data_IF_458102831488
#
_entry.id   IF_458102831488
#
_cell.length_a   1.000
_cell.length_b   1.000
_cell.length_c   1.000
_cell.angle_alpha   90.00
_cell.angle_beta   90.00
_cell.angle_gamma   90.00
#
_symmetry.space_group_name_H-M   'P 1'
#
loop_
_entity.id
_entity.type
_entity.pdbx_description
1 polymer ?
#
# COMPACT_ATOMS: atom_id res chain seq x y z
N UNK A 1 -15.40 25.37 7.80
CA UNK A 1 -14.87 25.07 6.05
C UNK A 1 -14.93 23.71 6.29
N UNK A 2 -14.56 22.97 5.02
CA UNK A 2 -14.73 21.96 5.05
C UNK A 2 -13.39 20.94 4.56
N UNK A 3 -12.54 19.92 5.11
CA UNK A 3 -11.44 19.30 4.98
C UNK A 3 -10.68 19.37 3.48
N UNK A 4 -9.82 19.93 3.20
CA UNK A 4 -8.95 19.27 1.82
C UNK A 4 -8.28 18.54 1.79
N UNK A 5 -8.78 16.88 1.22
CA UNK A 5 -8.53 15.77 0.89
C UNK A 5 -7.25 15.87 0.08
N UNK A 6 -6.13 15.41 0.39
CA UNK A 6 -4.75 15.60 -0.64
C UNK A 6 -4.64 13.82 -1.04
N UNK A 7 -4.87 13.16 -2.11
CA UNK A 7 -4.41 11.75 -2.12
C UNK A 7 -3.05 11.82 -3.35
N UNK A 8 -2.31 11.05 -1.97
CA UNK A 8 -0.53 10.72 -2.78
C UNK A 8 -0.34 9.62 -3.50
N UNK A 9 -0.57 9.72 -5.02
CA UNK A 9 -0.73 8.66 -5.92
C UNK A 9 0.64 8.57 -6.75
N UNK A 10 1.39 8.61 -6.32
CA UNK A 10 2.98 8.59 -7.10
C UNK A 10 3.70 7.42 -6.79
N UNK A 11 3.66 6.27 -5.85
CA UNK A 11 4.12 4.98 -5.50
C UNK A 11 3.85 4.04 -6.68
N UNK A 12 4.82 3.50 -6.56
CA UNK A 12 5.11 2.30 -7.83
C UNK A 12 4.41 1.08 -7.60
N UNK A 13 4.43 0.67 -6.32
CA UNK A 13 4.11 -0.51 -6.14
C UNK A 13 4.49 -2.10 -6.63
N UNK A 14 5.64 -1.78 -6.33
CA UNK A 14 6.50 -2.86 -7.58
C UNK A 14 6.05 -4.40 -6.36
N UNK A 15 5.99 -4.61 -5.19
CA UNK A 15 6.21 -5.21 -4.84
C UNK A 15 5.38 -6.63 -4.77
N UNK A 16 3.99 -6.15 -5.67
CA UNK A 16 3.16 -7.02 -6.14
C UNK A 16 3.54 -7.25 -7.50
N UNK A 17 4.46 -7.52 -8.27
CA UNK A 17 4.98 -7.74 -9.31
C UNK A 17 4.63 -9.74 -9.35
N UNK A 18 3.86 -10.50 -10.21
CA UNK A 18 3.92 -9.77 -11.69
C UNK A 18 2.52 -8.80 -12.10
N UNK A 19 1.34 -8.56 -11.04
CA UNK A 19 0.12 -8.19 -10.95
C UNK A 19 0.27 -6.33 -11.23
N UNK A 20 1.39 -5.99 -10.55
CA UNK A 20 1.65 -4.85 -9.82
C UNK A 20 2.68 -4.72 -11.62
N UNK A 21 2.83 -3.61 -12.36
CA UNK A 21 3.54 -3.53 -13.32
C UNK A 21 3.66 -1.74 -13.62
N UNK A 22 5.25 -1.17 -14.08
CA UNK A 22 5.60 0.11 -14.20
C UNK A 22 4.24 1.14 -14.75
N UNK A 23 3.52 0.45 -15.75
CA UNK A 23 2.39 1.32 -16.13
C UNK A 23 1.08 0.75 -14.96
N UNK A 24 0.76 0.19 -14.17
CA UNK A 24 -0.23 -0.67 -13.60
C UNK A 24 0.39 -0.72 -11.88
N UNK A 25 0.45 0.20 -11.34
CA UNK A 25 1.13 0.31 -10.03
C UNK A 25 0.07 -0.36 -8.93
N UNK A 26 0.21 -0.59 -7.34
CA UNK A 26 -0.72 -1.41 -6.56
C UNK A 26 -1.72 -1.07 -6.53
N UNK A 27 -2.21 0.44 -6.41
CA UNK A 27 -3.03 0.82 -6.19
C UNK A 27 -4.30 1.37 -6.92
N UNK A 28 -3.94 0.90 -8.29
CA UNK A 28 -4.66 0.67 -9.31
C UNK A 28 -5.08 -1.06 -10.12
N UNK A 29 -4.58 -2.14 -9.42
CA UNK A 29 -5.06 -3.08 -9.38
C UNK A 29 -6.21 -3.51 -9.14
N UNK A 30 -6.87 -4.27 -9.90
CA UNK A 30 -8.35 -4.65 -9.81
C UNK A 30 -8.53 -5.68 -9.18
N UNK A 31 -9.34 -5.33 -7.72
CA UNK A 31 -9.62 -6.92 -7.16
C UNK A 31 -10.71 -7.46 -6.94
N UNK A 32 -11.68 -7.49 -8.53
CA UNK A 32 -12.74 -8.22 -8.06
C UNK A 32 -14.08 -6.56 -8.68
N UNK A 33 -13.36 -5.64 -9.26
CA UNK A 33 -14.49 -4.43 -9.57
C UNK A 33 -13.82 -3.47 -8.81
N UNK A 34 -13.19 -3.43 -8.21
CA UNK A 34 -12.36 -2.36 -6.72
C UNK A 34 -11.21 -2.17 -7.13
N UNK A 35 -10.87 -1.20 -6.82
CA UNK A 35 -8.98 -0.75 -6.42
C UNK A 35 -8.62 0.09 -5.33
N UNK A 36 -7.83 0.14 -4.72
CA UNK A 36 -7.16 1.23 -3.51
C UNK A 36 -7.23 2.54 -3.67
N UNK A 37 -6.98 2.87 -4.81
CA UNK A 37 -7.42 3.83 -5.17
C UNK A 37 -8.96 4.38 -5.47
N UNK A 38 -9.80 3.96 -5.79
CA UNK A 38 -11.31 3.70 -5.95
C UNK A 38 -11.92 3.61 -4.45
N UNK A 39 -11.12 3.05 -3.48
CA UNK A 39 -11.79 3.37 -2.05
C UNK A 39 -11.63 4.10 -1.57
N UNK A 40 -9.98 4.97 -1.84
CA UNK A 40 -9.84 6.06 -1.75
C UNK A 40 -10.42 6.99 -1.62
N UNK A 41 -10.89 7.27 -3.18
CA UNK A 41 -11.53 8.24 -4.22
C UNK A 41 -13.17 8.10 -3.33
N UNK A 42 -13.59 6.97 -2.85
CA UNK A 42 -15.05 6.99 -2.10
C UNK A 42 -15.46 7.25 -1.06
N UNK A 43 -13.96 7.13 0.15
CA UNK A 43 -13.67 8.26 1.18
C UNK A 43 -14.19 9.32 1.74
N UNK A 44 -13.38 9.85 0.20
CA UNK A 44 -13.29 11.62 0.42
C UNK A 44 -14.92 11.87 -0.12
N UNK A 45 -15.34 11.28 -0.67
CA UNK A 45 -16.93 11.68 -0.89
C UNK A 45 -17.74 12.29 -0.11
N UNK A 46 -17.64 12.24 1.21
CA UNK A 46 -17.98 12.19 2.38
C UNK A 46 -18.31 14.20 2.84
N UNK A 47 -19.47 13.97 3.05
CA UNK A 47 -19.88 15.87 3.43
C UNK A 47 -19.02 16.48 4.15
N UNK A 48 -18.31 15.86 4.95
CA UNK A 48 -17.06 16.91 5.80
C UNK A 48 -15.54 17.39 5.03
N UNK A 49 -15.63 16.59 3.44
CA UNK A 49 -14.59 17.10 2.78
C UNK A 49 -14.62 18.03 1.64
N UNK A 50 -13.89 18.66 0.90
CA UNK A 50 -13.88 19.36 0.15
C UNK A 50 -13.42 18.40 -1.47
N UNK A 51 -13.54 19.16 -2.40
CA UNK A 51 -12.89 18.59 -3.22
C UNK A 51 -11.52 18.33 -3.30
N UNK A 52 -11.02 17.12 -3.65
CA UNK A 52 -9.78 16.32 -3.28
C UNK A 52 -8.80 16.87 -4.55
N UNK A 53 -7.80 16.84 -4.03
CA UNK A 53 -5.96 17.37 -4.71
C UNK A 53 -5.34 15.82 -4.57
N UNK A 54 -5.12 15.85 -6.31
CA UNK A 54 -4.11 14.19 -6.64
C UNK A 54 -3.06 14.58 -6.97
N UNK A 55 -1.72 13.75 -5.80
CA UNK A 55 -0.68 14.07 -6.56
C UNK A 55 -0.39 13.10 -7.45
N UNK A 56 -0.15 13.33 -8.44
CA UNK A 56 0.47 12.14 -9.29
C UNK A 56 1.74 12.18 -10.43
N UNK A 57 2.08 11.56 -11.23
CA UNK A 57 3.27 11.42 -12.37
C UNK A 57 2.50 11.62 -13.54
N UNK A 58 3.48 11.72 -14.53
CA UNK A 58 3.13 11.78 -15.86
C UNK A 58 2.23 10.38 -16.45
N UNK A 59 3.17 8.95 -15.82
CA UNK A 59 2.82 7.84 -16.21
C UNK A 59 1.42 7.58 -15.57
N UNK A 60 0.57 8.02 -14.60
CA UNK A 60 -0.37 7.75 -14.38
C UNK A 60 -1.50 8.46 -13.91
N UNK A 61 -1.39 9.94 -14.91
CA UNK A 61 -2.06 10.89 -15.00
C UNK A 61 -3.51 10.07 -15.62
N UNK A 62 -3.09 9.23 -16.84
CA UNK A 62 -4.96 9.06 -18.01
C UNK A 62 -5.12 7.98 -16.52
N UNK A 63 -4.80 6.99 -15.82
CA UNK A 63 -5.12 5.83 -14.94
C UNK A 63 -5.67 6.93 -13.62
N UNK A 64 -5.07 8.21 -13.19
CA UNK A 64 -6.05 8.71 -12.35
C UNK A 64 -7.68 9.27 -13.07
N UNK A 65 -7.45 9.88 -13.54
CA UNK A 65 -8.45 10.66 -15.05
C UNK A 65 -9.54 10.33 -14.87
N UNK A 66 -9.15 8.62 -15.87
CA UNK A 66 -10.33 7.47 -15.49
C UNK A 66 -11.11 6.72 -14.58
N UNK A 67 -10.14 7.19 -13.22
CA UNK A 67 -11.04 6.47 -12.26
C UNK A 67 -11.71 8.08 -11.26
N UNK A 68 -11.51 9.02 -11.48
CA UNK A 68 -11.80 10.37 -11.43
C UNK A 68 -13.35 10.07 -12.07
N UNK A 69 -13.38 9.48 -13.42
CA UNK A 69 -14.49 9.52 -14.44
C UNK A 69 -15.14 8.72 -13.51
N UNK A 70 -14.56 7.47 -13.27
CA UNK A 70 -15.41 6.09 -12.87
C UNK A 70 -16.08 6.18 -11.47
N UNK A 71 -15.65 7.15 -10.59
CA UNK A 71 -16.29 7.35 -9.56
C UNK A 71 -17.24 8.70 -9.06
N UNK A 72 -17.53 9.47 -10.25
CA UNK A 72 -17.90 10.58 -10.43
C UNK A 72 -17.19 11.61 -9.25
N UNK A 73 -16.09 12.14 -9.74
CA UNK A 73 -16.01 13.03 -8.87
C UNK A 73 -15.87 14.26 -9.72
N UNK A 74 -16.67 15.17 -10.05
CA UNK A 74 -16.61 16.46 -10.90
C UNK A 74 -15.62 17.22 -10.65
N UNK A 75 -15.55 17.44 -9.13
CA UNK A 75 -14.26 19.27 -8.78
C UNK A 75 -13.31 17.97 -8.59
N UNK A 76 -12.16 18.58 -8.60
CA UNK A 76 -10.58 17.97 -8.19
C UNK A 76 -9.90 18.82 -8.63
N UNK A 77 -8.50 18.62 -8.53
CA UNK A 77 -7.67 18.92 -8.95
C UNK A 77 -6.20 18.00 -8.90
N UNK A 78 -5.34 17.79 -10.24
CA UNK A 78 -4.11 17.09 -9.77
C UNK A 78 -2.70 18.03 -10.19
N UNK A 79 -1.83 17.54 -9.32
CA UNK A 79 -1.16 17.93 -9.02
C UNK A 79 0.27 16.96 -9.83
N UNK A 80 0.82 17.17 -11.18
CA UNK A 80 1.37 16.49 -11.96
C UNK A 80 2.95 16.61 -11.79
N UNK A 81 3.49 15.85 -11.13
CA UNK A 81 5.28 16.08 -10.31
C UNK A 81 6.17 15.39 -11.46
N UNK A 82 6.90 16.15 -12.21
CA UNK A 82 7.34 15.74 -13.26
C UNK A 82 8.92 14.59 -12.98
N UNK A 83 8.50 14.36 -11.57
CA UNK A 83 9.95 13.49 -11.30
C UNK A 83 9.59 12.70 -9.82
N UNK A 84 9.98 11.85 -9.36
CA UNK A 84 9.65 10.58 -7.94
C UNK A 84 10.45 11.80 -7.16
N UNK A 85 10.15 12.28 -6.58
CA UNK A 85 10.12 12.93 -4.82
C UNK A 85 9.91 12.60 -3.41
N UNK A 86 9.53 11.78 -3.36
CA UNK A 86 8.54 10.80 -2.35
C UNK A 86 7.67 11.73 -1.97
N UNK A 87 7.32 11.62 -0.65
CA UNK A 87 5.46 12.20 -0.11
C UNK A 87 6.24 13.58 0.42
N UNK A 88 7.33 14.22 0.81
CA UNK A 88 7.59 15.68 1.42
C UNK A 88 7.35 16.56 0.33
N UNK A 89 8.06 16.87 -0.81
CA UNK A 89 7.90 17.63 -2.07
C UNK A 89 6.46 17.85 -2.36
N UNK A 90 5.41 16.14 -2.44
CA UNK A 90 4.37 16.46 -2.74
C UNK A 90 3.14 16.53 -1.85
N UNK A 91 3.36 16.83 -0.20
CA UNK A 91 2.71 17.32 0.37
C UNK A 91 2.99 18.67 0.59
N UNK A 92 4.02 19.32 0.22
CA UNK A 92 4.49 20.82 0.63
C UNK A 92 3.59 21.20 -0.92
N UNK A 93 3.89 20.76 -2.24
CA UNK A 93 3.39 21.11 -3.34
C UNK A 93 1.91 21.61 -3.38
N UNK A 94 1.31 20.48 -2.54
CA UNK A 94 -0.23 20.70 -2.58
C UNK A 94 -0.65 21.82 -1.38
N UNK A 95 0.08 22.41 -0.51
CA UNK A 95 0.15 23.10 0.29
C UNK A 95 -0.06 24.69 -0.19
N UNK A 96 0.84 24.62 -1.15
CA UNK A 96 1.30 26.06 -1.97
C UNK A 96 0.32 26.24 -2.69
N UNK A 97 -0.70 25.70 -2.73
CA UNK A 97 -1.33 25.99 -4.28
C UNK A 97 -2.31 27.19 -3.73
N UNK A 98 -2.35 28.37 -4.23
CA UNK A 98 -2.67 29.58 -4.10
C UNK A 98 -4.25 29.41 -3.75
N UNK A 99 -5.07 28.37 -4.40
CA UNK A 99 -6.25 28.43 -3.99
C UNK A 99 -6.61 27.66 -3.17
N UNK A 100 -6.11 27.36 -2.33
CA UNK A 100 -6.37 27.01 -0.85
C UNK A 100 -6.51 27.91 0.22
N UNK A 101 -7.13 28.37 0.51
CA UNK A 101 -6.69 29.29 1.68
C UNK A 101 -6.22 28.96 3.25
N UNK A 102 -4.97 29.82 3.11
CA UNK A 102 -3.86 29.85 4.65
C UNK A 102 -4.07 28.88 5.27
N UNK A 103 -5.53 29.04 6.23
CA UNK A 103 -5.97 28.33 7.13
C UNK A 103 -6.43 27.11 7.05
N UNK A 104 -6.25 26.71 6.38
CA UNK A 104 -7.67 25.72 5.31
C UNK A 104 -7.19 24.19 6.16
N UNK A 105 -7.73 23.36 6.75
CA UNK A 105 -7.57 21.82 7.24
C UNK A 105 -7.62 20.89 5.98
N UNK A 106 -6.16 20.59 5.94
CA UNK A 106 -5.96 19.06 4.47
C UNK A 106 -5.82 17.97 5.61
N UNK A 107 -6.24 17.01 4.72
CA UNK A 107 -5.63 15.52 5.05
C UNK A 107 -4.92 14.60 4.23
N UNK A 108 -3.72 14.07 4.54
CA UNK A 108 -3.02 13.45 3.69
C UNK A 108 -3.20 12.09 3.21
N UNK A 109 -3.54 11.37 2.46
CA UNK A 109 -4.45 10.09 2.49
C UNK A 109 -3.35 9.42 1.19
N UNK A 110 -2.74 8.35 1.51
CA UNK A 110 -1.87 7.30 0.77
C UNK A 110 -3.12 6.68 -0.02
N UNK A 111 -2.81 6.68 -1.43
CA UNK A 111 -3.51 6.12 -2.44
C UNK A 111 -3.89 4.91 -2.04
N UNK A 112 -2.94 3.56 -1.76
CA UNK A 112 -2.80 2.15 -1.74
C UNK A 112 -3.27 1.95 -0.41
N UNK A 113 -3.86 2.29 0.77
CA UNK A 113 -4.28 1.61 1.90
C UNK A 113 -5.81 1.62 1.75
N UNK A 114 -6.17 0.57 2.48
CA UNK A 114 -7.61 0.17 2.38
C UNK A 114 -7.95 0.29 3.72
N UNK A 115 -8.93 1.23 4.42
CA UNK A 115 -9.49 1.38 5.27
C UNK A 115 -10.73 1.35 5.72
N UNK A 116 -11.58 0.32 6.65
CA UNK A 116 -12.47 -0.50 7.01
C UNK A 116 -13.01 1.07 7.77
N UNK A 117 -14.48 1.10 8.14
CA UNK A 117 -15.08 1.71 9.08
C UNK A 117 -15.09 3.04 8.88
N UNK A 118 -15.79 3.77 7.49
CA UNK A 118 -15.07 4.95 6.92
C UNK A 118 -16.07 6.07 7.79
N UNK A 119 -17.02 5.66 8.24
CA UNK A 119 -17.93 6.54 9.43
C UNK A 119 -16.98 6.64 10.72
N UNK A 120 -16.38 5.30 11.43
CA UNK A 120 -15.84 6.08 12.43
C UNK A 120 -14.13 6.99 12.16
N UNK A 121 -13.72 6.56 10.72
CA UNK A 121 -12.75 7.30 10.72
C UNK A 121 -13.21 8.79 10.13
N UNK A 122 -14.32 8.89 9.63
CA UNK A 122 -14.59 10.07 9.65
C UNK A 122 -15.24 11.33 10.47
N UNK A 123 -15.43 10.46 12.07
CA UNK A 123 -15.94 10.77 13.37
C UNK A 123 -14.20 11.31 13.69
N UNK A 124 -13.47 10.44 13.46
CA UNK A 124 -12.26 10.73 14.06
C UNK A 124 -11.52 12.16 13.87
N UNK A 125 -11.78 12.22 12.70
CA UNK A 125 -11.14 13.18 11.87
C UNK A 125 -11.79 14.44 12.16
N UNK A 126 -13.05 14.50 12.25
CA UNK A 126 -13.98 15.56 12.64
C UNK A 126 -13.71 16.07 13.89
N UNK A 127 -13.81 14.99 15.01
CA UNK A 127 -13.32 15.36 16.13
C UNK A 127 -12.14 16.09 16.69
N UNK A 128 -11.17 16.08 15.98
CA UNK A 128 -9.97 16.41 16.20
C UNK A 128 -9.74 17.51 15.23
N UNK A 129 -10.09 18.07 14.61
CA UNK A 129 -10.60 19.56 13.38
C UNK A 129 -10.33 20.47 14.41
N UNK A 130 -11.18 20.72 15.23
CA UNK A 130 -11.25 21.46 16.36
C UNK A 130 -9.92 22.25 17.09
N UNK A 131 -8.94 21.22 17.38
CA UNK A 131 -7.61 21.26 17.67
C UNK A 131 -6.05 21.70 16.82
N UNK A 132 -6.81 21.35 15.55
CA UNK A 132 -5.86 22.33 14.67
C UNK A 132 -4.86 23.23 14.52
N UNK A 133 -4.32 23.60 14.30
CA UNK A 133 -3.35 24.74 14.86
C UNK A 133 -2.43 25.45 13.55
N UNK A 134 -1.80 26.29 13.41
CA UNK A 134 -0.72 27.03 12.56
C UNK A 134 0.80 26.44 13.15
N UNK A 135 0.80 25.30 14.33
CA UNK A 135 2.19 25.28 14.45
C UNK A 135 1.80 23.66 14.52
N UNK A 136 0.51 22.88 14.44
CA UNK A 136 0.78 21.13 14.79
C UNK A 136 0.26 20.61 13.81
N UNK A 137 0.89 19.00 13.91
CA UNK A 137 0.83 18.42 12.77
C UNK A 137 -0.05 16.81 13.30
N UNK A 138 -0.95 16.65 13.34
CA UNK A 138 -1.43 15.22 13.74
C UNK A 138 -1.50 14.28 12.58
N UNK A 139 -0.98 12.86 13.24
CA UNK A 139 -0.57 11.68 12.69
C UNK A 139 -1.63 10.62 12.85
N UNK A 140 -1.95 9.29 12.52
CA UNK A 140 -3.05 9.04 12.68
C UNK A 140 -1.77 7.57 12.85
N UNK A 141 -2.74 6.59 14.04
CA UNK A 141 -2.11 5.55 14.53
C UNK A 141 -2.79 4.35 14.51
N UNK A 142 -2.38 3.57 14.27
CA UNK A 142 -3.09 1.90 13.98
C UNK A 142 -2.29 1.16 15.64
N UNK A 143 -2.96 -0.01 16.08
CA UNK A 143 -2.48 -0.70 17.09
C UNK A 143 -1.94 -1.89 16.19
N UNK A 144 -0.55 -2.14 16.56
CA UNK A 144 0.66 -3.06 15.34
C UNK A 144 0.05 -4.51 15.65
N UNK A 145 -0.29 -5.16 14.90
CA UNK A 145 -0.34 -6.77 15.65
C UNK A 145 1.04 -7.83 15.65
N UNK A 146 1.99 -7.38 14.91
CA UNK A 146 3.70 -7.68 15.35
C UNK A 146 4.48 -6.52 14.33
N UNK A 147 5.42 -6.93 15.18
CA UNK A 147 6.82 -5.57 14.65
C UNK A 147 7.33 -5.87 13.83
N UNK A 148 7.61 -4.54 12.97
CA UNK A 148 7.77 -4.78 11.43
C UNK A 148 8.37 -3.57 11.23
N UNK A 149 9.97 -3.81 10.53
CA UNK A 149 10.61 -2.39 9.98
C UNK A 149 10.41 -1.91 9.04
N UNK A 150 9.35 -2.14 8.45
CA UNK A 150 8.70 -1.42 7.33
C UNK A 150 8.05 -0.14 7.81
N UNK A 151 7.56 0.07 8.83
CA UNK A 151 6.93 1.31 9.24
C UNK A 151 7.20 2.29 10.09
N UNK A 152 6.71 3.27 10.05
CA UNK A 152 6.97 4.21 11.36
C UNK A 152 6.32 4.06 12.73
N UNK A 153 6.58 4.34 13.71
CA UNK A 153 6.11 4.30 15.39
C UNK A 153 5.78 5.42 15.69
N UNK A 154 5.29 5.25 16.77
CA UNK A 154 5.28 6.19 17.65
C UNK A 154 4.75 6.45 19.27
N UNK A 155 5.18 6.91 19.76
CA UNK A 155 4.39 6.65 21.21
C UNK A 155 4.03 8.32 21.78
N UNK A 156 2.79 8.10 22.62
CA UNK A 156 2.42 9.11 23.12
C UNK A 156 2.22 9.47 24.47
N UNK A 157 2.15 10.45 24.88
CA UNK A 157 1.88 11.55 26.26
C UNK A 157 0.09 11.24 26.21
N UNK A 158 -0.54 11.36 26.89
CA UNK A 158 -1.97 12.32 27.30
C UNK A 158 -1.83 13.57 27.47
N UNK A 159 -2.36 14.53 27.04
CA UNK A 159 -2.57 15.95 27.26
C UNK A 159 -3.98 16.19 27.32
N UNK A 160 -4.86 15.47 26.99
CA UNK A 160 -6.56 15.68 27.14
C UNK A 160 -7.27 14.51 27.29
N UNK A 161 -8.49 14.12 27.55
CA UNK A 161 -8.84 12.94 26.95
C UNK A 161 -9.28 12.60 25.57
N UNK A 162 -8.98 13.32 24.55
CA UNK A 162 -9.27 13.58 22.97
C UNK A 162 -7.66 13.96 22.59
N UNK A 163 -6.70 14.48 23.21
CA UNK A 163 -5.67 14.82 22.91
C UNK A 163 -4.75 14.44 23.10
N UNK A 164 -3.65 13.80 22.49
CA UNK A 164 -2.25 12.41 22.37
C UNK A 164 -1.58 13.53 21.99
N UNK A 165 -0.29 14.32 22.39
CA UNK A 165 0.96 14.27 22.33
C UNK A 165 1.88 13.37 21.75
N UNK A 166 2.83 13.48 20.81
CA UNK A 166 3.93 12.71 20.66
C UNK A 166 5.21 12.57 21.11
N UNK A 167 5.10 11.77 21.84
CA UNK A 167 6.82 12.21 23.16
C UNK A 167 7.95 11.31 21.53
N UNK A 168 7.47 10.36 21.11
CA UNK A 168 8.57 10.18 20.17
C UNK A 168 7.89 9.52 19.05
N UNK A 169 8.77 9.68 17.60
CA UNK A 169 8.49 8.96 16.62
C UNK A 169 9.41 8.90 16.05
N UNK A 170 9.82 7.19 15.08
CA UNK A 170 10.95 6.55 14.69
C UNK A 170 10.24 6.06 13.58
N UNK A 171 11.29 6.54 12.66
CA UNK A 171 10.67 5.85 11.20
C UNK A 171 11.74 4.43 10.67
N UNK A 172 10.89 3.76 10.56
CA UNK A 172 11.72 2.07 10.30
C UNK A 172 12.08 1.92 11.16
N UNK A 173 12.27 1.37 12.51
CA UNK A 173 13.10 0.83 13.70
C UNK A 173 13.28 -0.23 13.45
N UNK A 174 15.20 -0.89 13.66
CA UNK A 174 14.99 -2.17 13.40
C UNK A 174 14.32 -3.04 14.30
N UNK A 175 13.86 -4.47 14.19
CA UNK A 175 12.86 -5.29 14.58
C UNK A 175 13.24 -5.52 16.11
N UNK A 176 13.91 -5.09 16.65
CA UNK A 176 14.46 -5.52 18.58
C UNK A 176 13.19 -3.76 18.84
N UNK A 177 13.76 -2.72 18.37
CA UNK A 177 13.28 -1.14 18.60
C UNK A 177 11.94 -1.14 18.72
N UNK A 178 11.15 -2.34 16.86
CA UNK A 178 9.77 -2.41 16.85
C UNK A 178 9.18 -2.83 18.25
N UNK A 179 9.84 -3.99 18.62
CA UNK A 179 9.55 -4.83 19.75
C UNK A 179 9.02 -4.44 21.38
N UNK A 180 10.40 -3.67 21.68
CA UNK A 180 10.06 -2.50 22.91
C UNK A 180 8.93 -0.93 22.40
N UNK A 181 8.85 -0.53 21.04
CA UNK A 181 8.01 0.25 21.18
C UNK A 181 6.39 -0.27 21.57
N UNK A 182 6.34 -1.68 20.39
CA UNK A 182 4.96 -2.80 20.88
C UNK A 182 4.94 -2.82 22.33
N UNK A 183 5.57 -3.39 23.25
CA UNK A 183 5.91 -3.51 24.55
C UNK A 183 5.72 -2.50 25.25
N UNK A 184 5.69 -0.67 24.99
CA UNK A 184 5.30 0.43 25.66
C UNK A 184 3.80 0.72 25.07
N UNK A 185 3.66 -0.05 24.59
CA UNK A 185 1.93 0.36 23.90
C UNK A 185 1.56 1.59 22.76
N UNK A 186 2.98 1.69 21.63
CA UNK A 186 3.20 2.29 20.83
C UNK A 186 2.52 1.94 18.94
N UNK A 187 1.93 3.19 18.71
CA UNK A 187 1.76 2.80 17.48
C UNK A 187 1.94 3.01 16.12
N UNK A 188 1.76 1.91 15.15
CA UNK A 188 2.54 2.12 13.79
C UNK A 188 1.91 3.24 13.28
N UNK A 189 2.79 3.90 12.62
CA UNK A 189 1.98 5.59 11.57
C UNK A 189 1.39 4.79 10.51
N UNK A 190 -0.07 4.74 10.17
CA UNK A 190 -0.31 4.92 8.84
C UNK A 190 -0.53 5.28 7.58
N UNK A 191 0.93 6.64 7.73
CA UNK A 191 1.18 7.48 6.76
C UNK A 191 0.41 8.41 6.01
N UNK A 192 -0.43 9.03 7.15
CA UNK A 192 -1.95 9.63 7.17
C UNK A 192 -1.25 11.09 7.67
N UNK A 193 -1.55 12.12 7.63
CA UNK A 193 -1.24 13.56 8.14
C UNK A 193 -2.54 14.20 7.91
N UNK A 194 -2.92 15.02 9.26
CA UNK A 194 -3.85 15.82 9.35
C UNK A 194 -3.27 17.34 9.98
N UNK A 195 -3.30 18.15 8.68
CA UNK A 195 -2.66 19.53 9.67
C UNK A 195 -3.32 20.92 8.65
N UNK A 196 -3.04 22.42 9.41
CA UNK A 196 -3.48 23.12 8.63
C UNK A 196 -2.72 23.46 7.46
N UNK A 197 -2.58 24.25 6.36
CA UNK A 197 -1.62 24.50 5.24
C UNK A 197 -0.71 25.45 6.05
N UNK A 198 -0.77 26.26 6.54
CA UNK A 198 0.09 27.39 7.24
C UNK A 198 0.84 26.22 8.02
N UNK A 199 0.64 25.30 9.29
CA UNK A 199 0.92 24.37 9.87
C UNK A 199 2.58 23.83 9.02
N UNK A 200 1.94 23.10 7.70
CA UNK A 200 2.56 22.47 6.83
C UNK A 200 3.75 23.75 6.05
N UNK A 201 3.47 24.64 6.08
CA UNK A 201 4.14 25.68 5.37
C UNK A 201 5.21 25.99 6.23
N UNK A 202 4.97 26.36 7.52
CA UNK A 202 5.94 26.37 8.67
C UNK A 202 6.34 25.46 8.85
N UNK A 203 6.45 24.63 8.97
CA UNK A 203 7.34 23.32 8.72
C UNK A 203 8.31 22.82 8.04
N UNK A 204 8.15 23.08 6.62
CA UNK A 204 8.84 23.24 6.18
C UNK A 204 9.96 24.38 6.29
N UNK A 205 9.50 25.55 6.05
CA UNK A 205 10.38 26.42 6.07
C UNK A 205 11.42 26.28 7.51
N UNK A 206 10.84 25.75 8.48
CA UNK A 206 11.55 26.16 10.08
C UNK A 206 12.70 24.38 9.16
N UNK A 207 12.17 23.23 9.21
CA UNK A 207 13.12 22.12 8.97
C UNK A 207 13.74 21.99 7.61
N UNK A 208 13.45 22.52 6.32
CA UNK A 208 13.23 22.29 5.32
C UNK A 208 13.33 22.89 4.23
N UNK A 209 14.13 24.13 4.56
CA UNK A 209 14.01 25.01 3.70
C UNK A 209 14.45 25.39 2.46
N UNK A 210 15.21 24.51 1.52
CA UNK A 210 15.85 24.26 0.58
C UNK A 210 14.65 23.45 -0.39
N UNK A 211 14.10 22.32 0.50
CA UNK A 211 12.57 22.26 -0.15
C UNK A 211 11.87 23.07 -0.34
N UNK A 212 11.13 23.86 0.75
CA UNK A 212 10.62 24.71 0.63
C UNK A 212 11.11 25.78 -0.36
N UNK A 213 12.26 26.57 -0.59
CA UNK A 213 11.90 27.24 -1.75
C UNK A 213 11.78 26.53 -3.33
N UNK A 214 12.20 25.33 -3.27
CA UNK A 214 12.04 24.58 -4.58
C UNK A 214 11.00 24.70 -4.98
N UNK A 215 9.96 23.55 -4.13
CA UNK A 215 8.87 23.63 -4.44
C UNK A 215 7.98 24.46 -4.12
N UNK A 216 8.04 25.64 -3.66
CA UNK A 216 7.74 26.98 -4.52
C UNK A 216 7.93 27.83 -5.47
N UNK A 217 8.69 27.83 -5.94
CA UNK A 217 9.00 27.63 -7.54
C UNK A 217 8.62 26.79 -7.89
N UNK A 218 8.92 25.41 -8.10
CA UNK A 218 7.78 24.90 -9.16
C UNK A 218 6.64 25.43 -9.12
N UNK A 219 5.67 25.04 -7.78
CA UNK A 219 4.44 25.82 -7.85
C UNK A 219 4.23 26.91 -8.28
N UNK A 220 4.93 28.21 -7.95
CA UNK A 220 4.30 29.80 -8.69
C UNK A 220 4.69 29.56 -9.87
N UNK A 221 5.62 28.89 -10.65
CA UNK A 221 6.04 28.78 -12.21
C UNK A 221 4.98 27.52 -12.85
N UNK A 222 4.09 26.48 -12.36
CA UNK A 222 3.29 25.42 -12.64
C UNK A 222 2.36 26.36 -14.11
N UNK A 223 1.61 25.53 -14.39
CA UNK A 223 1.21 25.79 -15.68
C UNK A 223 -0.21 25.14 -15.50
N UNK A 224 -1.75 25.62 -15.01
CA UNK A 224 -2.59 25.23 -14.96
C UNK A 224 -3.66 24.96 -16.31
N UNK A 225 -3.76 23.84 -16.80
CA UNK A 225 -4.27 22.94 -17.97
C UNK A 225 -5.51 21.92 -17.58
N UNK A 226 -6.82 22.73 -17.46
CA UNK A 226 -8.29 22.01 -17.18
C UNK A 226 -8.29 22.04 -15.59
N UNK A 227 -7.82 20.86 -15.18
CA UNK A 227 -7.97 20.65 -13.70
C UNK A 227 -6.44 20.30 -13.23
N UNK A 228 -5.35 20.58 -13.56
CA UNK A 228 -3.70 19.52 -13.83
C UNK A 228 -2.92 20.56 -13.75
N UNK A 229 -2.63 20.54 -12.37
CA UNK A 229 -1.17 22.01 -12.11
C UNK A 229 -0.20 20.62 -13.13
N UNK A 230 0.68 21.64 -14.24
CA UNK A 230 2.17 21.04 -14.03
C UNK A 230 2.85 21.99 -13.57
N UNK A 231 4.17 21.22 -12.78
CA UNK A 231 4.86 21.49 -11.66
C UNK A 231 5.85 21.92 -13.02
N UNK A 232 6.42 23.35 -12.72
CA UNK A 232 7.83 23.45 -13.01
C UNK A 232 8.71 22.63 -13.40
N UNK A 233 9.41 21.94 -14.38
CA UNK A 233 10.49 20.73 -14.27
C UNK A 233 11.91 21.31 -13.98
N UNK A 234 12.32 22.27 -13.93
CA UNK A 234 13.59 22.94 -13.55
C UNK A 234 13.83 22.98 -12.30
N UNK A 235 12.43 23.50 -11.28
CA UNK A 235 13.34 24.06 -10.46
C UNK A 235 12.12 22.43 -8.97
N UNK A 236 11.44 22.07 -9.81
CA UNK A 236 11.20 20.61 -9.13
C UNK A 236 12.13 19.81 -9.05
N UNK A 237 13.07 19.49 -10.01
CA UNK A 237 13.91 18.59 -10.20
C UNK A 237 15.18 18.65 -8.96
N UNK A 238 15.21 20.28 -8.64
CA UNK A 238 16.46 20.68 -7.41
C UNK A 238 15.75 20.54 -6.36
N UNK A 239 14.11 20.02 -6.03
CA UNK A 239 14.00 19.19 -4.82
C UNK A 239 14.44 17.73 -4.21
N UNK A 240 14.90 18.01 -3.09
CA UNK A 240 15.49 16.47 -2.40
C UNK A 240 14.21 15.54 -2.70
N UNK A 241 14.83 13.80 -2.83
CA UNK A 241 13.78 12.98 -2.71
C UNK A 241 13.74 12.62 -1.07
N UNK A 242 13.00 12.85 -0.81
CA UNK A 242 12.69 12.49 0.54
C UNK A 242 10.98 12.25 1.38
N UNK A 243 11.08 11.21 2.63
CA UNK A 243 9.21 11.10 3.00
C UNK A 243 9.25 12.18 3.81
N UNK A 244 7.78 12.80 4.09
CA UNK A 244 7.25 13.72 4.98
C UNK A 244 7.76 13.24 6.72
N UNK A 245 8.07 12.14 6.51
CA UNK A 245 8.27 11.31 8.08
C UNK A 245 9.96 11.53 8.04
N UNK A 246 11.17 11.56 7.16
CA UNK A 246 12.23 12.16 7.74
C UNK A 246 12.19 13.59 7.69
N UNK A 247 11.25 14.13 6.88
CA UNK A 247 11.75 15.39 6.56
C UNK A 247 11.15 16.66 8.09
N UNK A 248 10.09 16.14 8.08
CA UNK A 248 9.44 16.98 9.09
C UNK A 248 9.23 16.21 10.25
N UNK A 249 8.34 14.86 10.62
CA UNK A 249 8.24 14.39 11.70
C UNK A 249 9.26 13.82 12.88
N UNK A 250 10.45 13.44 11.99
CA UNK A 250 11.49 13.26 13.16
C UNK A 250 12.44 14.29 13.60
N UNK A 251 11.76 15.60 12.88
CA UNK A 251 12.32 17.37 13.41
C UNK A 251 11.21 17.63 14.07
N UNK A 252 10.03 17.55 13.97
CA UNK A 252 9.39 18.40 14.84
C UNK A 252 8.72 18.01 16.23
N UNK A 253 8.31 18.82 17.21
CA UNK A 253 8.35 18.67 18.40
C UNK A 253 6.71 18.95 19.10
N UNK A 254 6.06 19.36 18.03
CA UNK A 254 4.65 19.56 17.96
C UNK A 254 3.69 18.80 17.06
N UNK A 255 3.46 17.46 17.26
CA UNK A 255 2.86 16.37 16.78
C UNK A 255 2.28 15.65 17.69
N UNK A 256 0.70 15.41 17.28
CA UNK A 256 -0.05 15.00 17.60
C UNK A 256 -0.53 13.67 17.53
N UNK A 257 -0.87 12.38 17.99
CA UNK A 257 -1.60 11.26 17.61
C UNK A 257 -2.98 11.11 17.38
N UNK A 258 -3.82 10.66 16.72
CA UNK A 258 -5.17 10.23 16.69
C UNK A 258 -4.95 8.48 16.49
N UNK A 259 -5.33 8.35 17.38
CA UNK A 259 -5.87 6.95 17.66
C UNK A 259 -6.86 6.20 17.01
N UNK A 260 -6.12 5.10 16.05
CA UNK A 260 -7.77 4.35 15.04
C UNK A 260 -7.53 3.28 15.59
N UNK A 261 -8.86 3.14 15.94
CA UNK A 261 -9.22 1.66 16.34
C UNK A 261 -10.39 1.32 15.77
N UNK A 262 -9.41 1.63 13.90
CA UNK A 262 -10.46 0.77 12.99
C UNK A 262 -9.42 -0.20 12.23
N UNK A 263 -9.92 -0.99 11.33
CA UNK A 263 -9.30 -2.10 10.20
C UNK A 263 -8.41 -1.01 9.17
N UNK A 264 -6.86 -1.23 9.20
CA UNK A 264 -6.53 -0.61 8.15
C UNK A 264 -5.03 -1.56 7.36
N UNK A 265 -5.57 -1.26 5.99
CA UNK A 265 -4.51 -2.83 5.89
C UNK A 265 -4.05 -2.16 4.44
N UNK A 266 -2.16 -2.19 4.18
CA UNK A 266 -1.55 -1.30 3.41
C UNK A 266 -1.37 -2.36 1.74
N UNK A 267 -1.58 -4.14 2.26
CA UNK A 267 -1.67 -4.79 0.97
C UNK A 267 -0.68 -4.68 0.50
N UNK A 268 0.81 -4.96 1.08
CA UNK A 268 2.13 -4.13 0.36
C UNK A 268 2.78 -5.40 0.08
N UNK A 269 2.56 -6.67 0.22
CA UNK A 269 2.82 -7.73 0.13
C UNK A 269 1.79 -8.99 0.12
N UNK A 270 2.37 -9.98 -1.13
CA UNK A 270 1.61 -10.76 -1.45
C UNK A 270 0.59 -12.13 -0.05
N UNK A 271 1.21 -11.97 0.97
CA UNK A 271 1.23 -12.41 2.04
C UNK A 271 -0.09 -11.58 3.01
N UNK A 272 0.20 -10.20 2.69
CA UNK A 272 -1.57 -9.77 3.51
C UNK A 272 -2.02 -9.69 2.63
N UNK A 273 -1.92 -9.98 1.20
CA UNK A 273 -3.36 -10.07 0.37
C UNK A 273 -3.43 -11.24 0.32
N UNK A 274 -3.40 -12.15 0.43
CA UNK A 274 -3.56 -13.70 1.10
C UNK A 274 -4.55 -13.38 2.12
N UNK A 275 -3.75 -12.63 3.67
CA UNK A 275 -4.18 -12.67 4.94
C UNK A 275 -5.45 -12.04 4.58
N UNK A 276 -5.77 -10.98 3.93
CA UNK A 276 -7.19 -10.50 3.55
C UNK A 276 -8.05 -11.32 3.42
N UNK A 277 -7.90 -11.86 2.08
CA UNK A 277 -8.80 -12.74 1.15
C UNK A 277 -9.08 -13.87 1.67
N UNK A 278 -8.29 -14.60 2.57
CA UNK A 278 -8.69 -15.64 3.75
C UNK A 278 -9.71 -15.18 4.92
N UNK A 279 -9.32 -13.98 5.09
CA UNK A 279 -10.64 -13.93 6.25
C UNK A 279 -11.57 -12.65 5.20
N UNK A 280 -11.70 -12.57 4.72
CA UNK A 280 -13.09 -11.77 4.13
C UNK A 280 -13.88 -13.06 3.42
N UNK A 281 -13.49 -13.99 3.05
CA UNK A 281 -14.05 -15.03 2.06
C UNK A 281 -14.78 -15.62 3.52
N UNK A 282 -16.38 -16.24 3.44
CA UNK A 282 -17.24 -16.97 4.18
C UNK A 282 -16.51 -18.13 4.33
N UNK A 283 -16.50 -19.06 5.38
CA UNK A 283 -16.67 -20.71 5.20
C UNK A 283 -16.93 -21.31 4.40
N UNK A 284 -18.47 -21.39 4.16
CA UNK A 284 -18.70 -22.05 2.84
C UNK A 284 -18.21 -21.56 1.46
N UNK A 285 -17.77 -20.51 1.23
CA UNK A 285 -16.88 -20.07 -0.42
C UNK A 285 -15.72 -20.25 -0.08
N UNK A 286 -14.67 -20.70 0.82
CA UNK A 286 -13.59 -21.51 1.06
C UNK A 286 -13.40 -22.60 0.69
N UNK A 287 -14.46 -23.49 1.59
CA UNK A 287 -15.05 -24.81 0.90
C UNK A 287 -15.48 -25.14 -0.48
N UNK A 288 -16.19 -24.24 -0.74
CA UNK A 288 -16.35 -24.68 -2.66
C UNK A 288 -15.19 -23.96 -3.46
N UNK A 289 -14.17 -23.61 -3.07
CA UNK A 289 -12.83 -22.89 -3.95
C UNK A 289 -11.82 -23.72 -3.36
N UNK A 290 -11.77 -24.73 -2.83
CA UNK A 290 -10.84 -25.72 -1.88
C UNK A 290 -10.92 -27.18 -2.94
N UNK A 291 -9.82 -27.28 -3.45
CA UNK A 291 -9.99 -28.68 -3.86
C UNK A 291 -8.52 -29.73 -3.42
N UNK A 292 -9.07 -30.65 -2.95
CA UNK A 292 -7.65 -31.45 -2.83
C UNK A 292 -7.17 -32.41 -4.20
N UNK A 293 -5.92 -32.80 -3.29
CA UNK A 293 -5.31 -33.74 -4.01
C UNK A 293 -4.28 -34.55 -3.69
N UNK A 294 -3.77 -35.46 -4.25
CA UNK A 294 -2.74 -36.36 -3.27
C UNK A 294 -1.70 -36.19 -2.91
N UNK A 295 -1.08 -34.50 -3.14
CA UNK A 295 0.10 -34.14 -2.14
C UNK A 295 -0.77 -32.74 -1.41
N UNK A 296 -2.22 -32.86 -1.27
CA UNK A 296 -2.57 -31.78 -0.06
C UNK A 296 -3.55 -31.27 -0.65
N UNK A 297 -3.97 -29.70 -0.90
CA UNK A 297 -4.54 -28.84 -1.58
C UNK A 297 -4.38 -27.84 -1.77
N UNK A 298 -5.18 -27.32 -2.77
CA UNK A 298 -5.18 -26.02 -3.08
C UNK A 298 -6.44 -25.14 -3.35
N UNK A 299 -6.53 -23.95 -2.92
CA UNK A 299 -7.67 -23.14 -2.46
C UNK A 299 -7.54 -22.11 -3.55
N UNK A 300 -8.48 -21.70 -4.16
CA UNK A 300 -8.74 -20.61 -5.14
C UNK A 300 -9.17 -19.48 -4.22
N UNK A 301 -8.40 -18.55 -3.93
CA UNK A 301 -8.65 -17.19 -2.71
C UNK A 301 -9.48 -16.07 -3.81
N UNK A 302 -8.62 -15.87 -5.03
CA UNK A 302 -8.95 -14.52 -5.52
C UNK A 302 -8.53 -14.44 -7.26
N UNK A 303 -9.60 -14.42 -8.15
CA UNK A 303 -9.14 -14.08 -9.21
C UNK A 303 -9.71 -12.83 -9.96
N UNK A 304 -8.54 -12.37 -10.65
CA UNK A 304 -8.51 -10.74 -11.18
C UNK A 304 -8.51 -11.09 -12.77
N UNK A 305 -8.32 -9.95 -13.48
CA UNK A 305 -8.28 -9.70 -14.96
C UNK A 305 -6.39 -10.12 -15.01
N UNK A 306 -6.33 -11.11 -15.71
CA UNK A 306 -5.06 -11.78 -15.71
C UNK A 306 -4.03 -12.19 -15.00
N UNK A 307 -5.18 -12.49 -13.41
CA UNK A 307 -4.30 -13.24 -12.61
C UNK A 307 -5.29 -13.81 -11.36
N UNK A 308 -4.72 -15.26 -11.10
CA UNK A 308 -5.06 -16.17 -10.22
C UNK A 308 -4.30 -15.74 -8.94
N UNK A 309 -5.07 -15.82 -7.73
CA UNK A 309 -4.40 -16.14 -6.25
C UNK A 309 -4.96 -17.50 -5.90
N UNK A 310 -3.75 -17.97 -5.59
CA UNK A 310 -4.25 -19.28 -4.97
C UNK A 310 -3.62 -19.41 -3.56
N UNK A 311 -3.86 -20.58 -2.61
CA UNK A 311 -3.28 -20.58 -1.19
C UNK A 311 -2.66 -22.39 -1.95
N UNK A 312 -2.02 -23.10 -1.59
CA UNK A 312 -0.90 -24.51 -1.66
C UNK A 312 -0.81 -24.68 -0.60
N UNK A 313 -1.48 -26.33 0.03
CA UNK A 313 -0.64 -26.66 1.25
C UNK A 313 -0.52 -28.28 0.88
N UNK A 314 0.98 -28.07 1.16
CA UNK A 314 1.75 -29.65 0.64
C UNK A 314 2.00 -30.57 1.61
N UNK A 315 1.37 -31.57 1.80
CA UNK A 315 1.55 -32.53 2.84
C UNK A 315 2.56 -32.60 3.23
N UNK A 316 3.18 -33.12 4.50
CA UNK A 316 4.44 -34.07 4.75
C UNK A 316 5.04 -34.97 3.51
N UNK A 317 6.00 -35.00 3.09
CA UNK A 317 6.62 -36.04 2.48
C UNK A 317 6.16 -36.22 0.97
N UNK A 318 5.13 -35.31 0.87
CA UNK A 318 4.64 -35.02 -0.81
C UNK A 318 5.48 -34.20 -1.90
N UNK A 319 4.52 -33.97 -2.88
CA UNK A 319 5.32 -33.24 -3.82
C UNK A 319 4.00 -33.20 -5.10
N UNK A 320 3.44 -31.70 -5.57
CA UNK A 320 3.22 -31.77 -7.02
C UNK A 320 3.87 -32.07 -8.04
N UNK A 321 3.07 -32.52 -9.36
CA UNK A 321 4.02 -32.64 -10.45
C UNK A 321 5.04 -31.86 -11.14
N UNK A 322 5.92 -32.71 -11.55
CA UNK A 322 6.61 -31.55 -12.45
C UNK A 322 6.67 -31.52 -13.50
N UNK A 323 6.26 -30.11 -13.64
CA UNK A 323 5.25 -29.96 -14.55
C UNK A 323 5.93 -28.23 -15.34
N UNK A 324 5.01 -27.72 -16.13
CA UNK A 324 5.43 -26.11 -17.08
C UNK A 324 4.08 -25.69 -17.45
N UNK A 325 3.90 -24.73 -17.82
CA UNK A 325 2.96 -23.68 -18.23
C UNK A 325 3.29 -22.89 -19.19
N UNK A 326 2.63 -22.89 -20.22
CA UNK A 326 3.05 -22.45 -21.95
C UNK A 326 2.67 -20.81 -21.42
N UNK A 327 1.05 -20.81 -20.88
CA UNK A 327 0.65 -19.33 -20.91
C UNK A 327 0.68 -18.60 -19.73
N UNK A 328 0.99 -19.13 -18.78
CA UNK A 328 1.23 -18.46 -17.00
C UNK A 328 2.24 -18.14 -17.02
N UNK A 329 2.55 -17.19 -16.15
CA UNK A 329 3.97 -17.57 -15.24
C UNK A 329 3.26 -17.61 -13.53
N UNK A 330 4.33 -17.87 -12.49
CA UNK A 330 3.84 -17.75 -11.27
C UNK A 330 5.01 -17.57 -10.42
N UNK A 331 4.19 -17.30 -9.58
CA UNK A 331 4.95 -16.71 -7.91
C UNK A 331 4.71 -17.39 -7.06
N UNK A 332 5.27 -18.02 -6.12
CA UNK A 332 5.30 -18.59 -5.10
C UNK A 332 6.29 -17.90 -3.41
N UNK A 333 5.31 -17.88 -2.90
CA UNK A 333 5.29 -16.56 -1.54
C UNK A 333 5.56 -17.91 -0.11
N UNK A 334 6.41 -18.01 0.40
CA UNK A 334 6.43 -19.29 1.51
C UNK A 334 5.78 -18.60 2.37
N UNK A 335 4.65 -19.30 2.99
CA UNK A 335 4.04 -18.58 4.70
C UNK A 335 4.39 -19.22 5.77
N UNK A 336 4.88 -20.74 5.26
CA UNK A 336 5.55 -21.76 5.95
C UNK A 336 5.47 -22.70 5.54
N UNK A 337 6.91 -23.51 6.74
CA UNK A 337 7.76 -24.68 6.04
C UNK A 337 8.91 -24.32 5.75
N UNK A 338 9.81 -25.43 5.02
CA UNK A 338 10.69 -25.40 4.05
C UNK A 338 10.62 -26.10 2.95
N UNK A 339 9.95 -25.19 2.02
CA UNK A 339 9.79 -26.38 0.63
C UNK A 339 11.20 -26.29 -0.04
N UNK A 340 11.67 -27.51 -0.70
CA UNK A 340 12.51 -27.56 -1.66
C UNK A 340 11.81 -27.28 -2.97
N UNK A 341 12.03 -26.31 -3.70
CA UNK A 341 11.96 -26.19 -5.41
C UNK A 341 12.84 -26.40 -6.41
N UNK A 342 12.12 -26.68 -7.47
CA UNK A 342 12.72 -27.32 -8.92
C UNK A 342 12.67 -25.75 -9.49
N UNK A 343 13.23 -25.24 -10.38
CA UNK A 343 13.24 -24.36 -11.42
C UNK A 343 14.24 -24.85 -12.33
N UNK A 344 13.69 -25.75 -13.71
CA UNK A 344 14.49 -26.19 -14.99
C UNK A 344 15.56 -27.23 -13.93
N UNK A 345 16.75 -26.79 -14.47
CA UNK A 345 18.12 -27.76 -13.90
C UNK A 345 18.18 -27.12 -12.48
N UNK A 346 17.67 -26.25 -11.60
CA UNK A 346 18.22 -25.79 -10.29
C UNK A 346 17.55 -26.55 -9.39
N UNK A 347 18.02 -27.05 -7.92
CA UNK A 347 16.66 -26.63 -7.25
C UNK A 347 17.62 -26.31 -5.51
N UNK A 348 16.85 -25.86 -4.94
CA UNK A 348 17.15 -24.75 -3.66
C UNK A 348 15.93 -24.75 -2.61
N UNK A 349 16.35 -24.48 -1.76
CA UNK A 349 14.92 -24.37 -0.10
C UNK A 349 14.80 -22.59 -0.17
N UNK A 350 13.31 -22.61 -0.31
CA UNK A 350 12.88 -21.56 0.05
C UNK A 350 12.46 -21.44 1.91
N UNK A 351 12.51 -20.10 2.38
CA UNK A 351 11.91 -19.89 3.70
C UNK A 351 10.81 -18.81 4.09
N UNK A 352 10.13 -19.12 4.99
CA UNK A 352 9.06 -18.18 5.29
C UNK A 352 8.98 -16.46 4.82
N UNK A 353 8.35 -16.34 3.88
CA UNK A 353 8.52 -14.32 3.56
C UNK A 353 9.54 -14.96 2.09
N UNK A 354 9.91 -15.62 1.57
CA UNK A 354 10.94 -15.65 0.84
C UNK A 354 9.86 -16.07 -0.67
N UNK A 355 10.35 -15.43 -1.76
CA UNK A 355 9.54 -15.55 -2.97
C UNK A 355 10.11 -16.53 -4.01
N UNK A 356 9.76 -17.56 -5.01
CA UNK A 356 10.72 -18.01 -6.14
C UNK A 356 9.47 -17.32 -7.69
N UNK A 357 10.16 -17.57 -8.17
CA UNK A 357 9.74 -16.71 -9.26
C UNK A 357 9.86 -17.50 -10.46
N UNK A 358 8.57 -18.10 -11.34
CA UNK A 358 8.17 -19.37 -12.30
C UNK A 358 8.35 -18.53 -13.22
N UNK A 359 9.34 -18.90 -14.78
CA UNK A 359 9.00 -17.73 -15.87
C UNK A 359 7.95 -18.74 -16.47
N UNK A 360 7.45 -18.63 -17.81
CA UNK A 360 6.23 -19.20 -18.67
C UNK A 360 7.50 -20.03 -19.01
N UNK A 361 7.14 -21.36 -18.91
CA UNK A 361 7.77 -22.39 -20.22
C UNK A 361 8.53 -22.98 -19.02
N UNK A 362 8.96 -22.53 -18.45
CA UNK A 362 10.22 -23.24 -17.15
C UNK A 362 9.64 -24.76 -16.72
N UNK A 363 9.89 -25.94 -16.17
CA UNK A 363 9.56 -26.68 -15.84
C UNK A 363 9.91 -26.78 -14.35
N UNK A 364 9.01 -27.09 -13.40
CA UNK A 364 9.19 -26.76 -12.01
C UNK A 364 8.16 -27.80 -11.23
N UNK A 365 8.70 -27.84 -10.11
CA UNK A 365 8.12 -28.95 -8.81
C UNK A 365 8.47 -28.02 -7.27
N UNK A 366 7.43 -28.22 -6.50
CA UNK A 366 7.25 -28.31 -5.31
C UNK A 366 7.64 -29.47 -4.38
N UNK A 367 8.48 -29.57 -3.26
CA UNK A 367 8.57 -30.63 -2.62
C UNK A 367 8.59 -30.19 -0.93
N UNK A 368 8.23 -31.23 -0.29
CA UNK A 368 8.12 -31.16 0.78
C UNK A 368 8.59 -32.32 1.66
N UNK A 369 10.01 -32.43 2.26
CA UNK A 369 10.53 -33.40 1.91
C UNK A 369 10.64 -33.47 3.48
N UNK A 370 10.03 -32.35 4.72
CA UNK A 370 9.77 -32.21 6.05
C UNK A 370 8.35 -32.71 6.56
N UNK A 371 8.44 -33.06 7.87
CA UNK A 371 7.15 -33.57 8.66
C UNK A 371 6.09 -32.54 8.93
N UNK A 372 5.63 -31.69 8.60
CA UNK A 372 5.37 -30.38 8.24
C UNK A 372 4.75 -30.20 7.52
N UNK A 373 3.65 -29.74 7.14
CA UNK A 373 3.07 -29.06 5.91
C UNK A 373 3.58 -27.94 5.72
N UNK A 374 4.10 -27.76 4.32
CA UNK A 374 3.98 -26.44 3.42
C UNK A 374 3.41 -25.75 3.46
N UNK A 375 3.08 -24.31 3.37
CA UNK A 375 2.02 -23.30 3.20
C UNK A 375 2.60 -22.58 1.89
N UNK A 376 1.67 -22.52 0.60
CA UNK A 376 2.67 -21.37 -0.18
C UNK A 376 1.36 -20.42 -0.43
N UNK A 377 1.39 -19.18 -0.95
CA UNK A 377 0.95 -18.33 -2.01
C UNK A 377 1.09 -18.23 -3.21
N UNK A 378 0.73 -18.83 -4.23
CA UNK A 378 0.89 -19.00 -5.52
C UNK A 378 0.19 -17.67 -6.29
N UNK A 379 0.63 -16.53 -7.09
CA UNK A 379 0.12 -15.80 -7.87
C UNK A 379 0.59 -16.37 -8.99
N UNK A 380 -0.61 -16.72 -10.48
CA UNK A 380 -0.28 -17.02 -11.52
C UNK A 380 -0.96 -16.02 -12.22
N UNK A 381 -0.10 -15.40 -13.40
CA UNK A 381 -0.31 -14.59 -14.11
C UNK A 381 -0.13 -14.94 -15.56
N UNK A 382 -0.72 -14.65 -16.41
CA UNK A 382 -1.37 -14.84 -17.75
C UNK A 382 -2.56 -14.83 -18.47
N UNK A 383 -2.76 -15.65 -20.10
CA UNK A 383 -3.84 -15.46 -20.59
C UNK A 383 -4.68 -16.65 -20.33
N UNK A 384 -4.38 -17.48 -19.86
CA UNK A 384 -4.67 -18.91 -19.35
C UNK A 384 -4.48 -19.17 -18.13
N UNK A 385 -5.46 -19.64 -17.24
CA UNK A 385 -5.36 -19.61 -16.14
C UNK A 385 -5.50 -21.13 -15.10
N UNK A 386 -6.03 -21.67 -16.18
CA UNK A 386 -6.59 -22.84 -16.13
C UNK A 386 -5.53 -24.26 -15.97
N UNK A 387 -6.27 -25.19 -15.07
CA UNK A 387 -5.41 -26.97 -15.67
C UNK A 387 -4.87 -26.99 -16.51
N UNK A 388 -6.03 -26.64 -17.58
CA UNK A 388 -5.55 -27.08 -19.13
C UNK A 388 -4.13 -27.01 -19.34
N UNK A 389 -3.67 -25.53 -18.89
CA UNK A 389 -2.62 -25.31 -19.19
C UNK A 389 -0.95 -25.84 -18.32
N UNK A 390 -1.62 -27.04 -17.63
CA UNK A 390 -0.19 -27.69 -17.17
C UNK A 390 0.08 -29.30 -17.96
N UNK A 391 0.82 -28.99 -18.47
CA UNK A 391 2.15 -30.18 -18.99
C UNK A 391 2.94 -30.89 -18.15
N UNK A 392 2.66 -32.04 -17.71
CA UNK A 392 3.07 -32.63 -16.75
C UNK A 392 4.40 -33.78 -17.15
N UNK A 393 5.42 -33.54 -16.60
CA UNK A 393 6.63 -34.57 -17.21
C UNK A 393 6.78 -35.91 -16.33
N UNK A 394 6.72 -35.70 -15.00
CA UNK A 394 6.99 -36.48 -14.30
C UNK A 394 5.80 -36.39 -12.69
N UNK A 395 5.22 -37.36 -12.39
CA UNK A 395 3.76 -37.43 -11.72
C UNK A 395 4.27 -38.67 -10.89
N UNK A 396 4.54 -38.59 -9.49
CA UNK A 396 4.29 -39.55 -8.42
C UNK A 396 2.99 -40.22 -8.24
N UNK A 397 2.26 -39.34 -8.40
CA UNK A 397 0.82 -39.88 -8.40
C UNK A 397 0.03 -40.68 -9.65
N UNK A 398 0.77 -40.67 -10.86
CA UNK A 398 0.12 -41.44 -11.97
C UNK A 398 -0.65 -40.39 -13.19
N UNK A 399 -0.31 -39.28 -12.58
CA UNK A 399 -1.42 -37.88 -13.24
C UNK A 399 -0.58 -37.71 -14.79
N UNK A 400 0.55 -38.50 -15.27
CA UNK A 400 1.24 -37.96 -16.68
C UNK A 400 -0.19 -38.44 -17.90
N UNK A 401 -0.41 -37.87 -18.27
CA UNK A 401 -0.97 -38.04 -19.83
C UNK A 401 0.17 -38.45 -21.27
#
# INVERSE_FOLDING_TARGET
>A
MKIKPVILCGGAGTRLWPSSKKNLPKQFIDWGGWTLFGKTLERVKSSIFDYPIITTNSAYLNLVKRYLVKYKIKKYRIILEPFKKNTAPAILSSALLKEVPYNQSMIFLPSDNLIGKINQFNKSINSHKKYLSNNNIFIFGIKPVSPSSEYGYFLTKKISKNLNKVDRFIEKPNKNKAKEILKKKGYMNSGMFFARKDSIIRSFKKHQYKIFKNCNDAVSKSKLYKNVYYLNKASFKKSQEISFDYAILEKSKNIFGIKLSIPLTDLGNWKEIWKFFKNHKSRSNIKKNTFYRPWGKYINLFSGKGFLLKELVINPKSSISLQKHTYRSERWTIISGKPKITINKKKFFKYPNETAFIPKGAVHRIENAFNKPVQIVEVQTGSILKESDIVRYKDVYGRVN
#
